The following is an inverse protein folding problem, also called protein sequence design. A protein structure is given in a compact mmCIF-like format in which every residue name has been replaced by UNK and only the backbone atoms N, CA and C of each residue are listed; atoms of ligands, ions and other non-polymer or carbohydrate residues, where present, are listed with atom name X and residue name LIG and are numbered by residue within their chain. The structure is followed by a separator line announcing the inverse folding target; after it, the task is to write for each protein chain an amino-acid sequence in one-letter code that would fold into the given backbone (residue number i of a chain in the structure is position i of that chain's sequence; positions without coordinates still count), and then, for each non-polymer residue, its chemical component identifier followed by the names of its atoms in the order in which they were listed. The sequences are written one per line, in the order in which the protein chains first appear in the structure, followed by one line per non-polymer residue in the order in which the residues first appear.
data_IF_662824999350
#
_entry.id   IF_662824999350
#
_cell.length_a   1.000
_cell.length_b   1.000
_cell.length_c   1.000
_cell.angle_alpha   90.00
_cell.angle_beta   90.00
_cell.angle_gamma   90.00
#
_symmetry.space_group_name_H-M   'P 1'
#
loop_
_entity.id
_entity.type
_entity.pdbx_description
1 polymer ?
#
# COMPACT_ATOMS: atom_id res chain seq x y z
N UNK A 1 -6.77 -68.61 8.18
CA UNK A 1 -6.91 -68.15 6.95
C UNK A 1 -7.31 -67.02 7.34
N UNK A 2 -6.08 -66.05 7.46
CA UNK A 2 -5.96 -64.21 7.69
C UNK A 2 -6.99 -63.63 6.73
N UNK A 3 -6.90 -62.64 7.21
CA UNK A 3 -7.67 -61.36 6.35
C UNK A 3 -9.14 -60.71 6.59
N UNK A 4 -9.43 -59.63 7.10
CA UNK A 4 -9.15 -57.99 7.60
C UNK A 4 -10.19 -57.61 8.58
N UNK A 5 -9.80 -56.70 9.46
CA UNK A 5 -11.14 -55.63 9.70
C UNK A 5 -10.52 -54.39 8.67
N UNK A 6 -11.59 -54.06 7.73
CA UNK A 6 -11.39 -52.64 6.91
C UNK A 6 -11.68 -51.70 7.95
N UNK A 7 -10.49 -51.12 8.32
CA UNK A 7 -10.16 -49.78 8.78
C UNK A 7 -10.16 -48.58 8.30
N UNK A 8 -10.98 -47.85 7.61
CA UNK A 8 -11.41 -46.96 7.15
C UNK A 8 -11.41 -45.77 8.17
N UNK A 9 -10.03 -45.71 8.59
CA UNK A 9 -10.03 -44.51 9.91
C UNK A 9 -9.55 -43.23 8.86
N UNK A 10 -10.70 -42.11 8.97
CA UNK A 10 -10.79 -40.52 8.46
C UNK A 10 -9.62 -40.11 9.25
N UNK A 11 -8.84 -40.02 8.60
CA UNK A 11 -7.62 -39.23 9.44
C UNK A 11 -7.58 -37.62 9.89
N UNK A 12 -7.89 -38.23 11.34
CA UNK A 12 -7.69 -36.77 12.05
C UNK A 12 -6.53 -36.31 11.97
N UNK A 13 -6.32 -35.40 11.80
CA UNK A 13 -5.04 -34.72 11.70
C UNK A 13 -4.45 -34.56 13.17
N UNK A 14 -3.30 -35.30 14.20
CA UNK A 14 -3.25 -34.81 15.25
C UNK A 14 -2.97 -33.58 15.56
N UNK A 15 -2.97 -32.91 16.69
CA UNK A 15 -2.66 -31.65 17.09
C UNK A 15 -0.50 -31.40 16.74
N UNK A 16 0.15 -32.55 17.11
CA UNK A 16 1.61 -32.44 17.08
C UNK A 16 1.72 -32.58 15.46
N UNK A 17 0.81 -33.53 13.98
CA UNK A 17 0.95 -33.19 12.83
C UNK A 17 0.73 -31.78 12.81
N UNK A 18 -0.42 -31.16 12.86
CA UNK A 18 -0.65 -30.01 12.80
C UNK A 18 0.16 -28.88 13.22
N UNK A 19 1.01 -29.01 14.65
CA UNK A 19 1.84 -27.83 14.68
C UNK A 19 3.40 -28.36 13.87
N UNK A 20 3.29 -29.53 13.32
CA UNK A 20 4.45 -30.01 12.43
C UNK A 20 4.42 -29.41 11.06
N UNK A 21 3.14 -29.66 10.10
CA UNK A 21 2.53 -29.05 9.25
C UNK A 21 2.43 -27.37 9.32
N UNK A 22 2.48 -26.63 10.49
CA UNK A 22 2.58 -24.74 11.08
C UNK A 22 3.95 -24.20 10.82
N UNK A 23 4.82 -25.32 11.61
CA UNK A 23 6.15 -24.75 11.61
C UNK A 23 6.84 -25.24 10.20
N UNK A 24 6.82 -26.09 9.13
CA UNK A 24 6.97 -26.32 7.88
C UNK A 24 6.48 -25.04 7.07
N UNK A 25 5.58 -25.29 7.16
CA UNK A 25 4.57 -23.72 6.65
C UNK A 25 5.19 -22.47 6.65
N UNK A 26 5.49 -22.08 7.72
CA UNK A 26 6.28 -21.20 8.32
C UNK A 26 7.74 -20.96 7.39
N UNK A 27 9.01 -22.18 7.67
CA UNK A 27 10.10 -22.14 7.19
C UNK A 27 10.01 -21.84 5.99
N UNK A 28 8.72 -22.99 5.11
CA UNK A 28 8.63 -22.47 3.30
C UNK A 28 8.45 -21.46 2.96
N UNK A 29 7.42 -20.45 3.72
CA UNK A 29 7.07 -18.64 3.84
C UNK A 29 8.40 -17.95 4.14
N UNK A 30 9.54 -18.68 4.82
CA UNK A 30 10.46 -17.80 4.82
C UNK A 30 11.41 -18.36 4.00
N UNK A 31 11.33 -19.17 3.26
CA UNK A 31 12.41 -19.92 1.97
C UNK A 31 11.56 -18.56 0.77
N UNK A 32 10.78 -18.65 0.26
CA UNK A 32 9.86 -18.15 -0.11
C UNK A 32 9.92 -16.27 -0.39
N UNK A 33 9.93 -16.07 0.85
CA UNK A 33 10.70 -14.58 1.15
C UNK A 33 11.86 -14.30 0.99
N UNK A 34 12.60 -15.39 1.33
CA UNK A 34 14.30 -15.14 0.74
C UNK A 34 14.51 -15.29 -1.15
N UNK A 35 13.86 -15.73 -1.49
CA UNK A 35 13.04 -16.04 -3.07
C UNK A 35 12.38 -14.93 -3.72
N UNK A 36 11.87 -14.11 -3.13
CA UNK A 36 10.98 -12.61 -3.55
C UNK A 36 9.97 -13.49 -3.75
N UNK A 37 9.27 -14.48 -3.91
CA UNK A 37 7.98 -15.10 -4.11
C UNK A 37 6.93 -15.07 -2.92
N UNK A 38 6.74 -13.80 -3.28
CA UNK A 38 5.89 -13.25 -2.11
C UNK A 38 4.36 -13.94 -2.42
N UNK A 39 3.74 -14.24 -3.19
CA UNK A 39 2.60 -14.89 -3.01
C UNK A 39 2.75 -16.17 -2.44
N UNK A 40 3.33 -16.70 -2.97
CA UNK A 40 3.67 -17.89 -2.10
C UNK A 40 3.97 -18.15 -0.38
N UNK A 41 4.98 -17.10 -0.27
CA UNK A 41 4.89 -16.78 1.30
C UNK A 41 3.99 -16.41 1.87
N UNK A 42 3.05 -15.68 1.34
CA UNK A 42 1.70 -15.26 2.02
C UNK A 42 0.50 -16.59 1.75
N UNK A 43 0.64 -17.27 1.43
CA UNK A 43 -0.18 -18.68 1.11
C UNK A 43 0.37 -19.70 2.45
N UNK A 44 1.27 -19.79 2.29
CA UNK A 44 2.36 -21.01 3.13
C UNK A 44 2.05 -19.90 4.46
N UNK A 45 2.61 -18.95 4.90
CA UNK A 45 2.12 -18.63 5.54
C UNK A 45 0.98 -18.39 6.78
N UNK A 46 -0.27 -18.03 6.00
CA UNK A 46 -1.76 -18.03 6.18
C UNK A 46 -2.17 -19.72 6.41
N UNK A 47 -1.38 -20.35 5.74
CA UNK A 47 -1.53 -22.22 5.67
C UNK A 47 -1.54 -22.55 7.24
N UNK A 48 -0.01 -22.06 7.30
CA UNK A 48 0.43 -22.35 8.67
C UNK A 48 0.06 -21.78 9.96
N UNK A 49 -0.82 -20.70 9.79
CA UNK A 49 -1.73 -19.91 11.07
C UNK A 49 -3.12 -20.62 10.60
N UNK A 50 -3.51 -21.82 9.93
CA UNK A 50 -4.75 -22.45 9.73
C UNK A 50 -4.94 -23.50 10.03
N UNK A 51 -3.39 -24.13 10.18
CA UNK A 51 -2.87 -25.35 10.70
C UNK A 51 -2.80 -25.60 12.23
N UNK A 52 -2.40 -24.21 12.67
CA UNK A 52 -2.00 -23.65 14.68
C UNK A 52 -3.05 -24.25 15.03
N UNK A 53 -2.81 -25.29 16.35
CA UNK A 53 -4.51 -25.58 17.14
C UNK A 53 -4.50 -24.03 17.60
N UNK A 54 -5.90 -24.27 17.30
CA UNK A 54 -6.82 -22.93 17.63
C UNK A 54 -6.73 -23.42 19.33
N UNK A 55 -6.52 -21.96 20.00
CA UNK A 55 -6.68 -22.24 21.22
C UNK A 55 -8.18 -22.20 22.03
N UNK A 56 -8.37 -23.25 22.74
CA UNK A 56 -9.72 -24.03 23.32
C UNK A 56 -10.35 -23.07 23.58
N UNK A 57 -11.34 -22.38 23.14
CA UNK A 57 -11.78 -21.24 23.09
C UNK A 57 -13.19 -22.25 24.13
N UNK A 58 -13.13 -21.95 25.43
CA UNK A 58 -14.32 -22.32 26.34
C UNK A 58 -15.99 -20.83 25.60
N UNK A 59 -16.58 -21.24 25.52
CA UNK A 59 -18.04 -20.94 24.94
C UNK A 59 -18.05 -19.32 25.66
N UNK A 60 -17.93 -18.26 25.04
CA UNK A 60 -18.36 -16.80 24.90
C UNK A 60 -18.08 -15.80 23.73
N UNK A 61 -18.99 -15.89 23.18
CA UNK A 61 -20.05 -14.52 22.39
C UNK A 61 -19.66 -13.56 23.28
N UNK A 62 -19.27 -12.54 23.78
CA UNK A 62 -18.95 -11.24 23.79
C UNK A 62 -17.99 -9.87 23.27
N UNK A 63 -18.80 -9.36 22.33
CA UNK A 63 -18.47 -8.22 21.64
C UNK A 63 -17.48 -6.95 22.68
N UNK A 64 -16.64 -6.50 22.85
CA UNK A 64 -15.97 -5.13 23.28
C UNK A 64 -14.90 -5.95 23.97
N UNK A 65 -13.91 -6.56 24.05
CA UNK A 65 -13.05 -6.63 25.07
C UNK A 65 -11.57 -6.83 24.03
N UNK A 66 -10.34 -6.37 24.27
CA UNK A 66 -9.11 -6.48 23.78
C UNK A 66 -8.87 -8.10 24.28
N UNK A 67 -8.67 -8.40 22.50
CA UNK A 67 -8.77 -10.27 22.33
C UNK A 67 -7.01 -9.93 23.05
N UNK A 68 -7.19 -11.16 23.73
CA UNK A 68 -5.65 -11.53 24.46
C UNK A 68 -4.80 -12.21 23.27
N UNK A 69 -3.17 -11.11 23.09
CA UNK A 69 -2.80 -11.79 22.24
C UNK A 69 -2.32 -13.11 22.01
N UNK A 70 -2.76 -13.86 21.37
CA UNK A 70 -2.31 -15.14 21.03
C UNK A 70 -1.19 -15.32 20.86
N UNK A 71 -0.23 -16.43 20.84
CA UNK A 71 0.95 -16.60 20.11
C UNK A 71 0.65 -16.74 18.21
N UNK A 72 -0.42 -16.84 17.95
CA UNK A 72 -0.80 -17.23 16.46
C UNK A 72 -1.50 -15.54 16.12
N UNK A 73 -1.97 -14.31 16.99
CA UNK A 73 -1.47 -13.11 16.65
C UNK A 73 -0.48 -12.35 16.50
N UNK A 74 0.92 -13.08 16.79
CA UNK A 74 2.14 -12.72 17.11
C UNK A 74 2.62 -12.95 15.63
N UNK A 75 2.20 -14.36 15.44
CA UNK A 75 2.68 -15.19 14.17
C UNK A 75 1.92 -13.99 12.70
N UNK A 76 1.15 -14.30 13.14
CA UNK A 76 0.19 -13.20 11.99
C UNK A 76 0.90 -11.83 11.50
N UNK A 77 1.14 -11.24 12.96
CA UNK A 77 1.46 -10.11 12.34
C UNK A 77 3.12 -10.20 11.95
N UNK A 78 3.87 -10.89 12.30
CA UNK A 78 5.25 -11.56 11.78
C UNK A 78 5.26 -11.54 10.23
N UNK A 79 3.92 -12.18 9.96
CA UNK A 79 3.96 -12.48 8.54
C UNK A 79 3.27 -11.60 7.56
N UNK A 80 2.50 -11.00 8.13
CA UNK A 80 2.41 -9.30 7.55
C UNK A 80 3.37 -8.62 7.45
N UNK A 81 3.87 -8.18 8.33
CA UNK A 81 4.84 -7.32 8.24
C UNK A 81 5.49 -7.45 7.59
N UNK A 82 6.51 -9.00 7.29
CA UNK A 82 7.14 -9.68 6.25
C UNK A 82 6.49 -9.85 4.85
N UNK A 83 5.55 -9.89 4.32
CA UNK A 83 4.80 -9.28 3.41
C UNK A 83 4.65 -7.97 2.66
N UNK A 84 4.72 -6.91 3.86
CA UNK A 84 4.61 -5.76 3.03
C UNK A 84 6.09 -5.43 3.22
N UNK A 85 7.25 -5.75 3.38
CA UNK A 85 8.51 -5.54 3.28
C UNK A 85 8.42 -6.19 1.39
N UNK A 86 8.54 -7.46 1.25
CA UNK A 86 8.23 -8.27 0.01
C UNK A 86 7.59 -7.00 -0.99
N UNK A 87 6.50 -6.84 -0.72
CA UNK A 87 5.82 -6.04 -1.63
C UNK A 87 6.44 -4.95 -2.06
N UNK A 88 7.18 -3.86 -0.76
CA UNK A 88 7.99 -2.61 -1.04
C UNK A 88 9.25 -3.04 -2.06
N UNK A 89 9.93 -4.19 -2.10
CA UNK A 89 10.83 -4.45 -2.67
C UNK A 89 10.59 -4.45 -4.37
N UNK A 90 9.17 -4.98 -4.46
CA UNK A 90 9.12 -5.47 -5.73
C UNK A 90 8.34 -3.92 -6.33
N UNK A 91 7.87 -2.78 -5.46
CA UNK A 91 7.70 -2.00 -5.99
C UNK A 91 6.03 -1.87 -5.65
N UNK A 92 5.46 -2.82 -5.60
CA UNK A 92 3.99 -3.20 -5.53
C UNK A 92 3.07 -2.25 -4.18
N UNK A 93 3.29 -0.79 -4.20
CA UNK A 93 3.29 0.26 -2.92
C UNK A 93 2.25 -0.53 -2.32
N UNK A 94 0.92 -0.53 -3.55
CA UNK A 94 -1.15 -0.65 -3.31
C UNK A 94 -0.72 -1.88 -2.26
N UNK A 95 0.02 -2.88 -2.69
CA UNK A 95 -0.12 -4.62 -1.47
C UNK A 95 0.73 -4.38 -0.78
N UNK A 96 1.71 -3.91 -0.78
CA UNK A 96 2.66 -3.24 0.63
C UNK A 96 1.44 -2.35 2.19
N UNK A 97 0.99 -1.39 1.70
CA UNK A 97 0.48 -0.61 2.59
C UNK A 97 -1.07 -1.53 3.15
N UNK A 98 -1.71 -2.72 2.34
CA UNK A 98 -2.67 -3.45 2.60
C UNK A 98 -1.78 -4.47 3.37
N UNK A 99 -0.66 -5.02 3.08
CA UNK A 99 0.01 -5.63 3.78
C UNK A 99 0.63 -5.51 5.69
N UNK A 100 0.94 -4.13 5.23
CA UNK A 100 1.27 -3.43 6.06
C UNK A 100 0.24 -3.13 7.39
N UNK A 101 -1.42 -2.78 6.76
CA UNK A 101 -1.99 -2.72 7.49
C UNK A 101 -2.81 -3.58 8.83
N UNK A 102 -2.90 -5.07 7.68
CA UNK A 102 -3.03 -6.15 8.53
C UNK A 102 -2.21 -6.52 9.61
N UNK A 103 -0.75 -6.28 9.30
CA UNK A 103 0.43 -6.66 10.20
C UNK A 103 -0.25 -5.69 11.68
N UNK A 104 -0.84 -4.37 11.54
CA UNK A 104 -1.17 -3.53 12.26
C UNK A 104 -2.36 -3.43 12.93
N UNK A 105 -3.26 -4.31 12.25
CA UNK A 105 -4.16 -4.70 13.34
C UNK A 105 -4.48 -5.89 13.82
N UNK A 106 -3.31 -6.36 13.53
CA UNK A 106 -2.72 -7.83 14.85
C UNK A 106 -2.22 -6.80 16.04
N UNK A 107 -1.22 -6.51 15.87
CA UNK A 107 -0.12 -5.50 16.45
C UNK A 107 0.41 -4.14 16.11
N UNK A 108 -0.58 -3.02 16.59
CA UNK A 108 -0.63 -1.36 16.35
C UNK A 108 0.56 -0.97 16.64
N UNK A 109 1.47 -1.95 17.70
CA UNK A 109 3.25 -1.17 17.91
C UNK A 109 3.98 -1.61 17.07
N UNK A 110 3.39 -2.59 15.75
CA UNK A 110 4.18 -2.68 15.17
C UNK A 110 4.98 -1.54 14.32
N UNK A 111 5.64 -1.19 14.57
CA UNK A 111 6.81 0.43 13.89
C UNK A 111 7.83 0.03 12.73
N UNK A 112 8.01 -1.17 12.54
CA UNK A 112 8.48 -1.43 11.04
C UNK A 112 6.71 -2.09 10.37
N UNK A 113 6.23 -2.29 10.89
CA UNK A 113 5.21 -2.10 9.83
C UNK A 113 4.28 -0.64 9.08
N UNK A 114 4.54 -0.10 10.62
CA UNK A 114 4.16 1.43 10.67
C UNK A 114 5.09 2.36 9.44
N UNK A 115 6.53 1.78 9.62
CA UNK A 115 7.12 2.90 8.61
C UNK A 115 7.26 2.39 7.22
N UNK A 116 6.93 1.11 6.91
CA UNK A 116 6.48 0.42 5.76
C UNK A 116 5.49 1.11 5.12
N UNK A 117 4.33 1.29 5.94
CA UNK A 117 3.20 1.88 5.15
C UNK A 117 3.23 3.44 5.03
N UNK A 118 4.15 4.26 5.59
CA UNK A 118 4.20 5.54 5.42
C UNK A 118 5.37 5.64 4.12
N UNK A 119 6.31 4.96 4.52
CA UNK A 119 7.19 4.82 3.01
C UNK A 119 6.30 4.33 1.79
N UNK A 120 5.58 3.61 1.39
CA UNK A 120 4.73 2.96 0.64
C UNK A 120 3.31 4.06 0.14
N UNK A 121 2.97 4.60 0.99
CA UNK A 121 2.24 5.76 0.79
C UNK A 121 2.46 7.14 -0.32
N UNK A 122 4.06 7.43 0.40
CA UNK A 122 4.88 8.14 -0.24
C UNK A 122 5.13 8.30 -1.60
N UNK A 123 5.41 6.67 -1.79
CA UNK A 123 5.87 6.54 -3.13
C UNK A 123 4.54 6.19 -4.27
N UNK A 124 3.53 6.01 -3.34
CA UNK A 124 2.36 6.32 -4.26
C UNK A 124 1.55 7.83 -4.34
N UNK A 125 2.36 8.56 -3.88
CA UNK A 125 1.98 10.30 -4.21
C UNK A 125 0.79 10.61 -2.96
N UNK A 126 0.66 9.94 -1.77
CA UNK A 126 0.00 10.06 -0.51
C UNK A 126 0.71 10.87 0.37
N UNK A 127 1.17 11.93 -0.34
CA UNK A 127 2.72 12.13 0.75
C UNK A 127 2.58 12.56 2.18
N UNK A 128 0.86 13.62 1.79
CA UNK A 128 0.29 14.14 3.56
C UNK A 128 0.35 12.73 4.59
N UNK A 129 -0.91 12.13 3.83
CA UNK A 129 -0.65 10.37 4.93
C UNK A 129 0.78 9.83 5.13
N UNK A 130 1.57 10.03 4.51
CA UNK A 130 2.64 8.91 4.50
C UNK A 130 3.26 9.89 5.73
N UNK A 131 3.43 11.49 5.72
CA UNK A 131 4.26 12.23 6.92
C UNK A 131 3.22 12.01 8.17
N UNK A 132 2.13 12.05 8.52
CA UNK A 132 1.05 11.84 9.18
C UNK A 132 1.64 10.48 10.24
N UNK A 133 1.85 9.58 9.09
CA UNK A 133 2.02 8.23 9.51
C UNK A 133 3.03 7.88 10.42
N UNK A 134 3.73 8.68 9.50
CA UNK A 134 5.86 9.00 10.12
C UNK A 134 6.10 9.32 11.06
N UNK A 135 5.17 10.75 11.03
CA UNK A 135 5.16 11.55 12.37
C UNK A 135 4.97 10.69 14.02
N UNK A 136 3.94 10.21 13.83
CA UNK A 136 2.94 9.32 14.63
C UNK A 136 4.03 8.18 14.84
N UNK A 137 4.87 7.22 13.95
CA UNK A 137 5.73 6.62 14.27
C UNK A 137 6.75 6.66 15.31
N UNK A 138 7.20 8.63 14.62
CA UNK A 138 8.45 9.36 15.65
C UNK A 138 7.57 9.67 17.04
N UNK A 139 6.83 9.70 17.09
CA UNK A 139 6.40 9.95 18.48
C UNK A 139 6.21 8.76 19.42
N UNK A 140 5.90 8.08 18.87
CA UNK A 140 5.79 6.21 19.35
C UNK A 140 7.41 5.68 19.52
N UNK A 141 7.94 5.78 18.58
CA UNK A 141 9.16 4.88 18.82
C UNK A 141 10.37 6.37 18.78
N UNK A 142 10.92 6.98 19.57
CA UNK A 142 11.90 7.93 19.54
C UNK A 142 13.08 7.29 19.14
N UNK A 143 13.67 5.85 19.00
CA UNK A 143 14.65 5.13 18.68
C UNK A 143 14.48 5.41 17.24
N UNK A 144 13.66 4.85 16.09
CA UNK A 144 13.36 5.37 14.72
C UNK A 144 13.31 6.57 14.56
N UNK A 145 13.28 7.58 15.18
CA UNK A 145 13.42 9.04 14.55
C UNK A 145 14.29 9.47 13.65
N UNK A 146 15.13 9.39 13.45
CA UNK A 146 16.53 9.50 13.08
C UNK A 146 15.97 8.86 11.76
N UNK A 147 15.80 8.04 11.26
CA UNK A 147 15.22 6.78 10.12
C UNK A 147 14.29 7.83 9.35
N UNK A 148 13.38 7.83 10.78
CA UNK A 148 11.94 8.32 10.08
C UNK A 148 11.96 9.74 9.41
N UNK A 149 12.80 11.00 10.34
CA UNK A 149 13.13 12.16 9.20
C UNK A 149 13.90 12.10 8.18
N UNK A 150 14.82 10.92 7.58
CA UNK A 150 15.77 10.92 6.42
C UNK A 150 14.31 10.75 5.39
N UNK A 151 13.93 9.39 5.83
CA UNK A 151 12.72 9.69 4.83
C UNK A 151 11.11 10.82 4.49
N UNK A 152 11.28 11.00 5.57
CA UNK A 152 10.21 12.29 5.38
C UNK A 152 10.76 13.61 4.43
N UNK A 153 12.40 13.66 4.73
CA UNK A 153 12.83 14.20 3.87
C UNK A 153 12.84 13.72 2.51
N UNK A 154 13.06 12.77 2.12
CA UNK A 154 13.48 12.25 0.70
C UNK A 154 11.90 12.46 0.29
N UNK A 155 11.08 11.93 0.76
CA UNK A 155 9.47 12.08 0.51
C UNK A 155 9.00 13.59 0.51
N UNK A 156 9.45 14.54 0.59
CA UNK A 156 9.15 15.80 0.34
C UNK A 156 10.08 16.23 -0.73
N UNK A 157 11.51 16.26 -1.16
CA UNK A 157 12.06 16.25 -2.34
C UNK A 157 11.45 15.42 -3.37
N UNK A 158 10.81 14.55 -3.43
CA UNK A 158 10.09 13.57 -4.09
C UNK A 158 8.90 14.41 -4.66
N UNK A 159 7.76 15.01 -3.55
CA UNK A 159 6.93 15.47 -3.46
C UNK A 159 7.23 17.04 -4.61
N UNK A 160 8.43 17.68 -4.17
CA UNK A 160 8.40 18.99 -4.52
C UNK A 160 8.85 18.97 -6.13
N UNK A 161 9.28 17.66 -6.67
CA UNK A 161 9.94 17.56 -8.05
C UNK A 161 8.41 16.78 -9.10
N UNK A 162 7.63 16.11 -8.78
CA UNK A 162 6.20 15.73 -9.18
C UNK A 162 5.45 17.27 -9.24
N UNK A 163 5.35 18.24 -7.93
CA UNK A 163 4.90 19.56 -8.25
C UNK A 163 5.33 20.31 -9.33
N UNK A 164 6.92 20.53 -9.14
CA UNK A 164 7.48 21.25 -10.71
C UNK A 164 7.06 20.69 -11.51
N UNK A 165 7.23 19.12 -12.12
CA UNK A 165 6.98 18.64 -13.16
C UNK A 165 5.30 18.77 -13.68
N UNK A 166 4.62 18.79 -12.75
CA UNK A 166 3.19 19.03 -13.14
C UNK A 166 2.97 20.76 -13.45
N UNK A 167 3.53 21.68 -12.33
CA UNK A 167 3.20 22.95 -12.33
C UNK A 167 4.10 23.50 -14.47
N UNK A 168 5.11 22.47 -14.38
CA UNK A 168 5.91 22.69 -16.00
C UNK A 168 4.93 22.31 -17.15
N UNK A 169 4.60 21.22 -17.00
CA UNK A 169 3.13 20.88 -17.65
C UNK A 169 1.83 21.50 -18.16
N UNK A 170 1.36 22.05 -17.01
CA UNK A 170 0.25 22.78 -16.93
C UNK A 170 0.71 24.11 -17.48
N UNK A 171 2.22 24.81 -17.61
CA UNK A 171 2.37 26.30 -17.83
C UNK A 171 2.62 25.57 -19.47
N UNK A 172 3.39 24.48 -20.12
CA UNK A 172 3.50 24.48 -21.18
C UNK A 172 1.93 23.98 -21.91
N UNK A 173 1.28 23.35 -21.41
CA UNK A 173 -0.16 23.59 -21.99
C UNK A 173 -0.42 24.88 -22.25
N UNK A 174 -0.96 25.58 -21.30
CA UNK A 174 -1.74 27.04 -21.43
C UNK A 174 -1.33 27.73 -21.93
N UNK A 175 0.19 27.85 -22.40
CA UNK A 175 0.76 28.37 -23.24
C UNK A 175 1.02 28.01 -24.64
N UNK A 176 0.11 26.85 -24.96
CA UNK A 176 0.35 26.40 -26.53
C UNK A 176 -1.24 26.90 -26.56
N UNK A 177 -2.08 26.51 -25.86
CA UNK A 177 -3.78 27.24 -26.06
C UNK A 177 -3.54 28.53 -26.37
N UNK A 178 -2.78 29.44 -25.90
CA UNK A 178 -2.81 30.54 -26.83
C UNK A 178 -2.39 31.14 -27.71
N UNK A 179 -1.34 30.20 -28.45
CA UNK A 179 -1.28 30.63 -30.05
C UNK A 179 -2.24 30.33 -30.81
N UNK A 180 -3.67 29.75 -30.57
CA UNK A 180 -4.26 29.82 -31.62
C UNK A 180 -5.73 30.76 -31.56
N UNK A 181 -5.24 31.97 -31.90
CA UNK A 181 -5.92 32.98 -31.81
C UNK A 181 -6.17 33.12 -33.66
N UNK A 182 -7.51 33.39 -33.57
CA UNK A 182 -8.10 33.50 -35.12
C UNK A 182 -8.00 34.38 -36.18
N UNK A 183 -6.66 34.63 -36.94
CA UNK A 183 -6.03 35.88 -37.53
C UNK A 183 -7.44 36.18 -38.55
N UNK A 184 -7.85 37.58 -37.83
CA UNK A 184 -9.20 38.29 -38.64
C UNK A 184 -8.34 38.67 -39.59
N UNK A 185 -8.53 38.85 -40.44
CA UNK A 185 -8.22 39.38 -42.01
C UNK A 185 -8.10 40.98 -42.27
N UNK A 186 -7.59 41.67 -42.50
CA UNK A 186 -7.43 43.05 -42.70
C UNK A 186 -8.11 43.26 -44.23
N UNK A 187 -9.31 43.32 -43.58
CA UNK A 187 -10.38 43.93 -44.52
C UNK A 187 -10.22 45.97 -44.87
N UNK A 188 -9.15 46.33 -45.97
CA UNK A 188 -9.03 47.66 -46.18
C UNK A 188 -10.74 48.18 -46.37
N UNK A 189 -11.40 49.35 -45.45
CA UNK A 189 -12.18 50.33 -45.32
C UNK A 189 -11.99 51.48 -46.63
N UNK A 190 -12.74 51.16 -47.79
CA UNK A 190 -12.66 52.20 -48.92
C UNK A 190 -13.62 53.01 -48.60
N UNK A 191 -13.73 54.08 -48.14
CA UNK A 191 -14.72 55.24 -48.14
C UNK A 191 -15.78 55.66 -49.32
N UNK A 192 -16.86 55.47 -49.67
CA UNK A 192 -17.23 56.27 -50.51
C UNK A 192 -17.73 57.38 -50.46
N UNK A 193 -17.12 58.43 -51.51
CA UNK A 193 -17.45 59.49 -52.38
C UNK A 193 -19.00 59.96 -51.69
N UNK A 194 -19.25 60.93 -50.89
CA UNK A 194 -20.62 61.62 -50.62
C UNK A 194 -20.25 63.15 -52.48
N UNK A 195 -21.08 62.93 -53.21
CA UNK A 195 -21.38 64.06 -54.06
C UNK A 195 -22.57 64.97 -53.67
N UNK A 196 -22.18 66.06 -53.83
CA UNK A 196 -22.43 67.41 -53.30
C UNK A 196 -23.95 68.20 -54.56
N UNK A 197 -24.80 68.25 -54.27
CA UNK A 197 -25.84 68.45 -55.29
C UNK A 197 -25.86 70.13 -55.45
N UNK A 198 -25.71 70.56 -57.14
CA UNK A 198 -26.43 71.79 -57.49
C UNK A 198 -27.73 71.50 -58.65
N UNK A 199 -28.61 71.95 -58.33
CA UNK A 199 -28.75 72.35 -59.57
C UNK A 199 -29.63 74.38 -59.14
N UNK A 200 -28.77 75.46 -59.84
CA UNK A 200 -28.79 75.88 -61.44
C UNK A 200 -30.37 76.19 -61.48
N UNK A 201 -29.84 78.13 -61.37
CA UNK A 201 -30.93 79.16 -62.07
C UNK A 201 -32.13 79.90 -61.09
#
# INVERSE_FOLDING_TARGET
MSAEPSSSAAAFVTVEQKLGVAKQKKDTADQAFKLGKVQEAARNALQSIGMAPKPESGDAAKEGKEKEKTEIDEMVEKIYANMSACHMKNGNWQRAVESANKALAKNENNYKAMFRKGKALGEQGFFEKAVKILEDLKKKNPSDATVVDQEVARLRVIDEERERAHRKKLKGFLSKDKGKAPEKGAEEAKAPTKVEEAPAS
#
